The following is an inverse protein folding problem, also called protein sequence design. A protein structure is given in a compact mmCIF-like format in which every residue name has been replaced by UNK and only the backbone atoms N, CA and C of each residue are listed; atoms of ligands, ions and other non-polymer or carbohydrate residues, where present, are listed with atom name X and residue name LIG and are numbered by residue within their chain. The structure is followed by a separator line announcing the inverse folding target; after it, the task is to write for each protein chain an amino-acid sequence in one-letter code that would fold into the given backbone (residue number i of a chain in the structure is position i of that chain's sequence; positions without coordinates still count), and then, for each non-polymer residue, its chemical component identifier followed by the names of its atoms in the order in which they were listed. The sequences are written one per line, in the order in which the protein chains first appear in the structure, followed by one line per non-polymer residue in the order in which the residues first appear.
data_IF_505428398607
#
_entry.id   IF_505428398607
#
_cell.length_a   1.000
_cell.length_b   1.000
_cell.length_c   1.000
_cell.angle_alpha   90.00
_cell.angle_beta   90.00
_cell.angle_gamma   90.00
#
_symmetry.space_group_name_H-M   'P 1'
#
loop_
_entity.id
_entity.type
_entity.pdbx_description
1 polymer ?
#
# COMPACT_ATOMS: atom_id res chain seq x y z
N UNK A 1 3.71 -40.17 10.67
CA UNK A 1 2.94 -39.09 10.42
C UNK A 1 2.36 -39.26 11.63
N UNK A 2 2.50 -38.82 13.32
CA UNK A 2 1.60 -38.59 13.85
C UNK A 2 0.61 -37.33 14.59
N UNK A 3 -0.51 -37.31 14.97
CA UNK A 3 -1.33 -36.52 15.09
C UNK A 3 -0.85 -35.13 15.54
N UNK A 4 0.28 -35.27 16.35
CA UNK A 4 0.79 -34.01 17.36
C UNK A 4 1.40 -33.53 16.00
N UNK A 5 2.23 -34.03 14.81
CA UNK A 5 3.00 -33.42 13.94
C UNK A 5 1.72 -32.70 13.08
N UNK A 6 0.75 -33.28 12.49
CA UNK A 6 -0.24 -32.89 11.57
C UNK A 6 -1.46 -31.81 12.59
N UNK A 7 -1.04 -31.88 13.94
CA UNK A 7 -1.76 -30.38 14.76
C UNK A 7 -0.65 -29.20 14.93
N UNK A 8 0.30 -29.39 14.94
CA UNK A 8 1.83 -28.52 15.17
C UNK A 8 1.22 -28.03 13.43
N UNK A 9 1.58 -28.52 12.33
CA UNK A 9 1.73 -27.79 10.80
C UNK A 9 0.54 -27.17 10.79
N UNK A 10 -0.44 -27.52 11.32
CA UNK A 10 -2.24 -26.63 11.16
C UNK A 10 -1.72 -25.75 11.94
N UNK A 11 -1.63 -25.45 13.23
CA UNK A 11 -1.43 -24.14 14.06
C UNK A 11 -0.54 -23.49 13.33
N UNK A 12 0.72 -23.92 12.84
CA UNK A 12 1.43 -22.85 12.24
C UNK A 12 1.19 -22.27 10.77
N UNK A 13 0.30 -23.17 9.97
CA UNK A 13 -0.61 -22.49 9.07
C UNK A 13 -1.68 -21.30 9.27
N UNK A 14 -2.49 -22.18 10.46
CA UNK A 14 -3.42 -20.82 10.91
C UNK A 14 -2.41 -19.46 11.29
N UNK A 15 -1.71 -19.85 12.14
CA UNK A 15 -0.76 -18.44 12.74
C UNK A 15 -0.50 -17.57 11.34
N UNK A 16 0.03 -18.16 10.23
CA UNK A 16 0.64 -17.65 9.12
C UNK A 16 -0.68 -16.84 8.41
N UNK A 17 -2.07 -17.58 8.22
CA UNK A 17 -2.80 -16.82 7.78
C UNK A 17 -3.37 -15.47 8.93
N UNK A 18 -3.72 -15.87 9.96
CA UNK A 18 -4.04 -14.58 11.17
C UNK A 18 -2.75 -13.58 10.78
N UNK A 19 -1.10 -13.93 10.51
CA UNK A 19 -0.61 -12.93 10.62
C UNK A 19 -0.76 -11.91 9.32
N UNK A 20 -0.72 -12.77 8.14
CA UNK A 20 -0.75 -12.26 6.92
C UNK A 20 -2.88 -10.87 7.34
N UNK A 21 -3.66 -11.80 7.55
CA UNK A 21 -4.73 -11.07 7.70
C UNK A 21 -4.52 -10.01 8.54
N UNK A 22 -3.35 -9.76 9.58
CA UNK A 22 -3.42 -8.48 10.59
C UNK A 22 -2.84 -7.41 9.46
N UNK A 23 -1.66 -8.23 8.70
CA UNK A 23 -0.62 -7.38 7.48
C UNK A 23 -1.53 -6.06 6.65
N UNK A 24 -2.73 -7.20 6.25
CA UNK A 24 -3.02 -6.70 4.92
C UNK A 24 -4.24 -5.90 5.73
N UNK A 25 -4.94 -5.66 6.87
CA UNK A 25 -5.66 -4.82 7.56
C UNK A 25 -4.65 -3.82 7.55
N UNK A 26 -3.68 -3.91 8.56
CA UNK A 26 -3.16 -2.46 8.47
C UNK A 26 -2.41 -2.05 7.14
N UNK A 27 -2.70 -2.20 6.40
CA UNK A 27 -2.20 -2.00 5.05
C UNK A 27 -2.91 -0.92 4.55
N UNK A 28 -4.29 -1.62 4.54
CA UNK A 28 -5.80 -1.19 4.06
C UNK A 28 -5.87 0.16 5.36
N UNK A 29 -5.63 -0.23 6.78
CA UNK A 29 -5.92 0.89 7.08
C UNK A 29 -5.25 2.66 7.29
N UNK A 30 -3.81 2.13 6.33
CA UNK A 30 -3.00 2.85 6.26
C UNK A 30 -3.01 3.67 5.20
N UNK A 31 -3.62 2.66 4.28
CA UNK A 31 -3.62 3.24 2.73
C UNK A 31 -5.18 4.11 3.20
N UNK A 32 -6.07 4.10 3.67
CA UNK A 32 -7.69 4.96 3.77
C UNK A 32 -6.79 6.50 4.35
N UNK A 33 -5.96 5.96 5.74
CA UNK A 33 -5.49 7.32 5.85
C UNK A 33 -4.56 8.03 5.14
N UNK A 34 -4.03 7.38 4.20
CA UNK A 34 -3.36 8.19 3.23
C UNK A 34 -4.15 9.05 2.11
N UNK A 35 -5.18 8.14 2.16
CA UNK A 35 -6.31 8.80 0.99
C UNK A 35 -7.06 10.02 1.19
N UNK A 36 -7.26 9.73 2.52
CA UNK A 36 -7.71 11.21 3.45
C UNK A 36 -6.87 11.67 3.94
N UNK A 37 -5.67 12.30 3.48
CA UNK A 37 -4.54 13.01 3.89
C UNK A 37 -4.60 13.51 2.50
N UNK A 38 -3.97 13.00 1.62
CA UNK A 38 -4.62 13.22 -0.04
C UNK A 38 -5.66 14.11 -0.58
N UNK A 39 -6.66 13.78 0.05
CA UNK A 39 -8.25 14.18 0.17
C UNK A 39 -8.01 15.39 0.60
N UNK A 40 -7.76 15.64 1.66
CA UNK A 40 -7.62 17.24 2.59
C UNK A 40 -6.54 18.27 1.89
N UNK A 41 -4.94 17.53 1.15
CA UNK A 41 -4.65 18.38 0.53
C UNK A 41 -5.06 19.05 -0.28
N UNK A 42 -5.64 18.09 -1.53
CA UNK A 42 -6.51 18.36 -2.67
C UNK A 42 -7.31 19.75 -2.59
N UNK A 43 -7.96 19.60 -1.40
CA UNK A 43 -9.76 20.65 -0.88
C UNK A 43 -9.04 21.95 -0.11
N UNK A 44 -7.39 21.82 0.15
CA UNK A 44 -7.09 22.79 0.82
C UNK A 44 -7.32 23.05 2.31
N UNK A 45 -7.97 21.72 2.72
CA UNK A 45 -8.43 21.99 4.18
C UNK A 45 -7.76 20.64 5.02
N UNK A 46 -8.35 21.21 6.88
CA UNK A 46 -7.85 20.51 7.69
C UNK A 46 -8.75 19.13 7.80
N UNK A 47 -8.40 18.60 8.08
CA UNK A 47 -9.38 16.91 8.71
C UNK A 47 -10.21 17.12 8.94
N UNK A 48 -10.32 18.34 10.09
CA UNK A 48 -11.83 18.51 11.14
C UNK A 48 -12.38 19.24 10.14
N UNK A 49 -11.90 20.58 9.37
CA UNK A 49 -12.91 21.57 8.30
C UNK A 49 -13.41 19.98 7.44
N UNK A 50 -12.25 19.55 6.74
CA UNK A 50 -13.04 18.53 5.65
C UNK A 50 -14.34 17.50 6.54
N UNK A 51 -13.88 16.76 7.89
CA UNK A 51 -15.12 16.34 8.25
C UNK A 51 -16.37 16.96 8.37
N UNK A 52 -16.18 18.50 8.96
CA UNK A 52 -17.88 19.53 9.09
C UNK A 52 -18.03 19.99 7.49
N UNK A 53 -17.58 19.76 6.71
CA UNK A 53 -17.63 20.08 5.36
C UNK A 53 -18.59 19.27 4.37
N UNK A 54 -18.15 17.86 4.38
CA UNK A 54 -18.17 16.62 4.26
C UNK A 54 -19.82 16.24 4.83
N UNK A 55 -19.99 16.58 5.62
CA UNK A 55 -21.14 16.25 6.21
C UNK A 55 -22.38 17.41 5.95
N UNK A 56 -22.17 18.38 5.37
CA UNK A 56 -22.84 19.50 5.28
C UNK A 56 -23.41 19.45 3.56
N UNK A 57 -22.57 18.23 2.79
CA UNK A 57 -22.49 18.38 1.32
C UNK A 57 -24.00 17.39 0.67
N UNK A 58 -24.14 17.91 0.17
CA UNK A 58 -25.18 16.38 -0.24
C UNK A 58 -24.61 15.62 -1.36
N UNK A 59 -25.07 13.94 -1.44
CA UNK A 59 -24.49 12.76 -2.20
C UNK A 59 -23.88 13.39 -3.51
N UNK A 60 -24.61 14.03 -4.46
CA UNK A 60 -24.26 14.56 -5.46
C UNK A 60 -22.73 15.57 -5.37
N UNK A 61 -23.05 16.53 -4.93
CA UNK A 61 -21.76 17.53 -3.88
C UNK A 61 -20.81 16.75 -3.79
N UNK A 62 -20.89 15.86 -3.13
CA UNK A 62 -19.63 14.57 -2.61
C UNK A 62 -19.37 13.94 -3.85
N UNK A 63 -20.37 13.17 -4.67
CA UNK A 63 -19.84 12.75 -5.99
C UNK A 63 -18.88 13.99 -6.79
N UNK A 64 -19.17 14.93 -6.95
CA UNK A 64 -18.55 15.98 -7.96
C UNK A 64 -17.30 15.65 -7.52
N UNK A 65 -17.06 16.28 -6.07
CA UNK A 65 -15.87 16.65 -5.16
C UNK A 65 -15.38 15.59 -5.69
N UNK A 66 -15.56 14.32 -5.37
CA UNK A 66 -14.45 12.87 -5.71
C UNK A 66 -14.03 12.85 -6.71
N UNK A 67 -15.33 13.03 -7.74
CA UNK A 67 -14.51 12.91 -9.54
C UNK A 67 -13.27 13.73 -9.51
N UNK A 68 -13.57 14.74 -9.14
CA UNK A 68 -12.35 15.97 -9.31
C UNK A 68 -10.86 15.70 -8.35
N UNK A 69 -11.24 14.90 -7.13
CA UNK A 69 -10.15 14.57 -6.74
C UNK A 69 -9.49 13.42 -7.81
N UNK A 70 -10.13 12.20 -7.73
CA UNK A 70 -9.83 11.52 -8.85
C UNK A 70 -9.12 11.23 -9.82
N UNK A 71 -9.34 12.68 -10.40
CA UNK A 71 -9.01 12.84 -11.68
C UNK A 71 -7.59 13.36 -11.33
N UNK A 72 -7.43 14.39 -10.60
CA UNK A 72 -6.32 14.86 -10.10
C UNK A 72 -5.08 14.04 -9.64
N UNK A 73 -5.37 13.09 -8.85
CA UNK A 73 -4.56 12.07 -7.78
C UNK A 73 -4.48 10.98 -8.94
N UNK A 74 -5.63 10.50 -9.71
CA UNK A 74 -4.95 9.47 -10.50
C UNK A 74 -3.72 9.97 -11.80
N UNK A 75 -4.01 11.41 -12.06
CA UNK A 75 -2.74 11.47 -12.86
C UNK A 75 -1.41 11.67 -11.86
N UNK A 76 -1.02 11.74 -10.95
CA UNK A 76 -0.55 11.38 -10.10
C UNK A 76 -0.07 9.79 -9.74
N UNK A 77 -0.96 9.32 -10.01
CA UNK A 77 -0.60 7.72 -9.58
C UNK A 77 -1.17 6.82 -11.30
N UNK A 78 -0.18 7.14 -12.25
CA UNK A 78 0.08 6.23 -13.32
C UNK A 78 0.18 5.04 -13.56
N UNK A 79 -0.67 3.95 -13.55
CA UNK A 79 -0.57 2.51 -13.50
C UNK A 79 0.44 2.33 -13.61
N UNK A 80 1.13 1.73 -12.51
CA UNK A 80 2.31 1.23 -12.52
C UNK A 80 2.24 0.17 -14.01
N UNK A 81 3.71 1.24 -14.83
CA UNK A 81 3.36 0.05 -16.17
C UNK A 81 3.56 -1.06 -15.69
N UNK A 82 3.15 -2.12 -17.19
CA UNK A 82 3.17 -3.53 -17.03
C UNK A 82 4.21 -3.75 -16.43
N UNK A 83 5.55 -3.28 -17.30
CA UNK A 83 6.92 -3.51 -16.81
C UNK A 83 7.40 -3.41 -15.17
N UNK A 84 6.86 -2.13 -14.43
CA UNK A 84 7.29 -2.21 -13.02
C UNK A 84 6.16 -2.66 -12.08
N UNK A 85 4.75 -3.20 -12.59
CA UNK A 85 3.81 -4.51 -11.97
C UNK A 85 4.71 -5.56 -12.39
N UNK A 86 5.14 -6.21 -13.10
CA UNK A 86 6.24 -7.18 -13.18
C UNK A 86 7.13 -7.16 -12.57
N UNK A 87 8.12 -5.94 -12.09
CA UNK A 87 9.53 -6.52 -11.53
C UNK A 87 9.16 -6.53 -10.27
N UNK A 88 8.18 -5.66 -9.61
CA UNK A 88 7.51 -6.08 -8.39
C UNK A 88 7.15 -7.33 -7.98
N UNK A 89 6.34 -7.86 -8.82
CA UNK A 89 5.86 -9.15 -8.58
C UNK A 89 7.20 -10.26 -8.90
N UNK A 90 8.15 -10.40 -9.91
CA UNK A 90 9.72 -10.73 -9.89
C UNK A 90 9.90 -10.84 -8.48
N UNK A 91 9.99 -9.51 -8.00
CA UNK A 91 10.60 -9.27 -6.55
C UNK A 91 10.02 -10.16 -5.25
N UNK A 92 8.70 -10.63 -4.96
CA UNK A 92 8.45 -10.71 -4.02
C UNK A 92 8.34 -12.69 -4.35
N UNK A 93 8.51 -13.45 -5.60
CA UNK A 93 8.74 -14.23 -5.86
C UNK A 93 10.18 -14.67 -5.90
N UNK A 94 10.77 -13.73 -5.80
CA UNK A 94 12.30 -13.87 -5.35
C UNK A 94 12.39 -14.14 -3.93
N UNK A 95 12.05 -13.08 -3.23
CA UNK A 95 11.86 -12.83 -1.57
C UNK A 95 11.57 -14.07 -1.11
N UNK A 96 10.33 -14.48 -1.46
CA UNK A 96 9.37 -15.95 -0.50
C UNK A 96 10.46 -17.30 -1.07
N UNK A 97 11.38 -17.30 -1.93
CA UNK A 97 12.70 -18.47 -2.23
C UNK A 97 13.95 -18.06 -1.38
N UNK A 98 14.25 -19.22 -0.17
CA UNK A 98 14.72 -19.12 1.34
C UNK A 98 16.26 -18.42 1.00
N UNK A 99 16.43 -18.30 -0.41
CA UNK A 99 18.04 -18.00 -0.24
C UNK A 99 18.35 -16.73 -1.08
N UNK A 100 17.86 -15.37 -0.69
CA UNK A 100 19.03 -14.30 -1.06
C UNK A 100 18.55 -12.83 -0.37
N UNK A 101 19.55 -12.62 -0.52
CA UNK A 101 20.57 -11.31 0.05
C UNK A 101 19.49 -9.89 0.23
N UNK A 102 19.13 -9.18 0.89
CA UNK A 102 18.51 -7.75 0.56
C UNK A 102 19.38 -6.80 -0.45
N UNK A 103 19.20 -7.09 -1.63
CA UNK A 103 19.66 -5.90 -3.01
C UNK A 103 18.31 -4.77 -2.68
N UNK A 104 18.11 -4.13 -2.29
CA UNK A 104 17.14 -2.58 -3.35
C UNK A 104 17.70 -2.53 -3.95
N UNK A 105 16.64 -2.78 -5.09
CA UNK A 105 17.06 -1.55 -6.75
C UNK A 105 17.58 -0.68 -7.10
N UNK A 106 18.52 -0.53 -7.42
CA UNK A 106 19.39 0.78 -8.14
C UNK A 106 18.55 2.02 -8.17
N UNK A 107 17.32 1.73 -9.26
CA UNK A 107 16.29 2.43 -9.49
C UNK A 107 15.75 3.12 -8.12
N UNK A 108 15.41 2.26 -7.22
CA UNK A 108 14.68 2.89 -6.10
C UNK A 108 15.81 3.59 -5.17
N UNK A 109 17.01 3.15 -4.78
CA UNK A 109 18.19 3.92 -4.35
C UNK A 109 18.03 5.75 -4.88
N UNK A 110 17.92 5.85 -6.11
CA UNK A 110 18.22 6.84 -6.97
C UNK A 110 17.07 7.64 -6.52
N UNK A 111 15.90 7.37 -6.32
CA UNK A 111 14.39 8.46 -6.02
C UNK A 111 14.81 8.08 -5.04
N UNK A 112 15.24 7.66 -3.92
CA UNK A 112 15.20 7.73 -2.51
C UNK A 112 16.76 8.40 -1.95
N UNK A 113 17.61 9.16 -2.77
CA UNK A 113 18.46 10.15 -2.29
C UNK A 113 20.18 9.47 -1.54
N UNK A 114 19.85 7.58 -1.56
CA UNK A 114 20.85 6.95 -1.24
C UNK A 114 22.56 6.84 -2.23
N UNK A 115 23.09 8.09 -2.31
CA UNK A 115 25.06 8.07 -3.17
C UNK A 115 25.06 6.99 -2.49
N UNK A 116 25.84 5.99 -3.80
CA UNK A 116 26.59 5.24 -3.82
C UNK A 116 27.81 5.82 -3.77
N UNK A 117 28.52 5.63 -2.46
CA UNK A 117 29.73 6.07 -2.54
C UNK A 117 30.94 4.60 -3.01
N UNK A 118 31.34 4.81 -3.80
CA UNK A 118 32.35 3.57 -4.50
C UNK A 118 33.07 3.06 -3.64
N UNK A 119 33.72 2.37 -2.95
CA UNK A 119 34.78 1.44 -3.35
C UNK A 119 35.14 0.17 -3.68
#
# INVERSE_FOLDING_TARGET
MSDLELALDFATEVDKINTQMLQKQEALKKSRDLLFSEFCNYTGLKSEEMKKKWKRLSEEEKWVLVKGFVLEWAAHFHPLSARSVKDLVDEYLVENTPESTSAFFPGLKKLIGFSQDDN
#
